data_IF_654418957827
#
_entry.id   IF_654418957827
#
_cell.length_a   1.000
_cell.length_b   1.000
_cell.length_c   1.000
_cell.angle_alpha   90.00
_cell.angle_beta   90.00
_cell.angle_gamma   90.00
#
_symmetry.space_group_name_H-M   'P 1'
#
loop_
_entity.id
_entity.type
_entity.pdbx_description
1 polymer ?
#
# COMPACT_ATOMS: atom_id res chain seq x y z
N UNK A 1 -7.13 19.45 7.61
CA UNK A 1 -8.31 18.83 6.96
C UNK A 1 -7.54 17.22 6.89
N UNK A 2 -8.03 16.54 6.42
CA UNK A 2 -7.66 15.00 6.65
C UNK A 2 -7.88 14.53 4.66
N UNK A 3 -6.99 13.80 4.59
CA UNK A 3 -7.13 12.76 3.36
C UNK A 3 -6.74 11.59 3.68
N UNK A 4 -7.85 10.88 2.93
CA UNK A 4 -7.26 9.22 2.20
C UNK A 4 -6.65 9.28 1.18
N UNK A 5 -5.66 8.62 0.40
CA UNK A 5 -5.53 8.58 -0.63
C UNK A 5 -5.15 7.38 -1.10
N UNK A 6 -6.08 7.11 -2.58
CA UNK A 6 -5.77 5.59 -3.46
C UNK A 6 -5.35 5.67 -4.45
N UNK A 7 -4.36 4.72 -5.01
CA UNK A 7 -3.54 4.64 -6.40
C UNK A 7 -4.34 3.51 -6.79
N UNK A 8 -5.39 3.89 -8.00
CA UNK A 8 -6.27 3.04 -8.74
C UNK A 8 -6.10 3.23 -10.27
N UNK A 9 -4.59 3.00 -10.65
CA UNK A 9 -4.84 3.79 -11.86
C UNK A 9 -4.65 2.38 -13.00
N UNK A 10 -4.78 1.81 -13.73
CA UNK A 10 -5.00 0.51 -14.66
C UNK A 10 -6.10 -0.18 -14.89
N UNK A 11 -5.72 -1.77 -14.67
CA UNK A 11 -6.60 -2.70 -14.96
C UNK A 11 -7.70 -2.51 -13.98
N UNK A 12 -9.02 -3.04 -14.69
CA UNK A 12 -10.58 -3.19 -13.39
C UNK A 12 -10.35 -3.85 -12.71
N UNK A 13 -9.20 -4.85 -12.33
CA UNK A 13 -9.35 -5.99 -11.22
C UNK A 13 -8.34 -5.08 -9.71
N UNK A 14 -7.96 -4.06 -10.31
CA UNK A 14 -7.26 -2.96 -9.54
C UNK A 14 -8.32 -2.42 -8.83
N UNK A 15 -8.81 -2.00 -9.76
CA UNK A 15 -9.72 -1.19 -9.41
C UNK A 15 -10.76 -1.55 -8.45
N UNK A 16 -11.12 -2.81 -8.48
CA UNK A 16 -11.88 -3.99 -7.72
C UNK A 16 -11.38 -4.12 -6.75
N UNK A 17 -10.08 -4.36 -5.95
CA UNK A 17 -9.24 -4.27 -5.01
C UNK A 17 -9.45 -2.65 -4.05
N UNK A 18 -9.46 -1.76 -4.32
CA UNK A 18 -9.57 -0.16 -4.37
C UNK A 18 -10.82 -0.29 -3.90
N UNK A 19 -11.96 -0.73 -4.74
CA UNK A 19 -13.74 -0.33 -4.30
C UNK A 19 -13.74 -0.89 -3.36
N UNK A 20 -13.05 -2.82 -2.69
CA UNK A 20 -13.39 -3.46 -1.58
C UNK A 20 -12.44 -2.72 -0.38
N UNK A 21 -11.61 -2.21 -0.80
CA UNK A 21 -11.03 -1.49 0.61
C UNK A 21 -11.64 -0.24 1.04
N UNK A 22 -11.93 0.84 -0.13
CA UNK A 22 -12.99 1.94 0.12
C UNK A 22 -14.77 1.42 0.87
N UNK A 23 -15.03 0.44 0.42
CA UNK A 23 -16.46 0.12 0.95
C UNK A 23 -16.08 -0.51 2.68
N UNK A 24 -15.10 -1.04 2.39
CA UNK A 24 -14.70 -1.53 4.10
C UNK A 24 -13.99 -0.31 4.90
N UNK A 25 -13.56 1.13 4.19
CA UNK A 25 -13.48 2.29 4.83
C UNK A 25 -14.18 2.64 5.45
N UNK A 26 -15.32 2.96 4.50
CA UNK A 26 -16.96 3.47 4.58
C UNK A 26 -17.56 2.76 5.61
N UNK A 27 -17.53 1.89 6.01
CA UNK A 27 -17.55 0.76 7.21
C UNK A 27 -17.11 1.01 8.43
N UNK A 28 -15.90 0.77 8.46
CA UNK A 28 -15.19 1.29 9.77
C UNK A 28 -14.92 2.69 10.34
N UNK A 29 -14.99 3.69 9.59
CA UNK A 29 -15.76 4.95 10.13
C UNK A 29 -17.29 5.54 9.37
N UNK A 30 -18.03 5.64 10.29
CA UNK A 30 -19.21 6.28 10.67
C UNK A 30 -19.24 7.44 10.53
N UNK A 31 -18.38 8.28 11.24
CA UNK A 31 -18.19 9.43 10.95
C UNK A 31 -16.88 9.48 10.24
N UNK A 32 -17.14 10.19 9.03
CA UNK A 32 -16.03 10.11 7.58
C UNK A 32 -14.55 11.01 8.41
N UNK A 33 -13.50 10.86 8.84
CA UNK A 33 -12.50 11.65 9.47
C UNK A 33 -11.96 12.36 8.09
N UNK A 34 -11.94 11.70 7.15
CA UNK A 34 -10.89 12.22 5.93
C UNK A 34 -12.12 12.44 4.77
N UNK A 35 -11.43 13.02 3.67
CA UNK A 35 -12.09 12.99 2.26
C UNK A 35 -11.04 12.07 1.57
N UNK A 36 -12.06 11.49 0.44
CA UNK A 36 -10.91 10.30 -0.28
C UNK A 36 -10.85 11.06 -1.54
N UNK A 37 -9.41 10.92 -1.96
CA UNK A 37 -8.44 11.24 -3.36
C UNK A 37 -8.47 9.98 -3.66
N UNK A 38 -9.09 9.62 -4.84
CA UNK A 38 -8.94 8.10 -5.66
C UNK A 38 -8.08 9.02 -7.13
N UNK A 39 -6.70 8.27 -7.33
CA UNK A 39 -5.95 8.42 -8.47
C UNK A 39 -6.29 7.23 -9.28
N UNK A 40 -7.12 7.72 -10.16
CA UNK A 40 -7.49 6.39 -11.16
C UNK A 40 -7.60 6.75 -12.61
N UNK A 41 -7.41 6.32 -13.73
CA UNK A 41 -7.99 6.55 -15.18
C UNK A 41 -9.31 6.30 -15.75
N UNK A 42 -10.27 5.65 -14.43
CA UNK A 42 -11.42 5.59 -14.85
C UNK A 42 -12.44 5.74 -13.50
N UNK A 43 -12.65 7.15 -13.45
CA UNK A 43 -13.47 7.90 -12.48
C UNK A 43 -15.09 7.38 -12.11
N UNK A 44 -15.47 7.23 -13.95
CA UNK A 44 -16.82 6.77 -13.68
C UNK A 44 -17.03 5.32 -13.43
N UNK A 45 -16.01 4.21 -13.13
CA UNK A 45 -16.01 3.12 -12.59
C UNK A 45 -16.88 2.94 -11.47
N UNK A 46 -15.76 4.42 -10.65
CA UNK A 46 -15.70 4.49 -9.22
C UNK A 46 -17.59 5.04 -8.76
N UNK A 47 -17.77 5.77 -9.20
CA UNK A 47 -19.05 6.42 -9.50
C UNK A 47 -19.94 5.89 -9.52
N UNK A 48 -20.20 4.18 -10.57
CA UNK A 48 -21.37 3.47 -10.91
C UNK A 48 -21.42 2.76 -9.68
N UNK A 49 -20.13 1.98 -9.30
CA UNK A 49 -20.78 1.87 -7.44
C UNK A 49 -20.37 2.19 -6.52
N UNK A 50 -19.98 3.48 -5.91
CA UNK A 50 -19.95 4.63 -4.86
C UNK A 50 -21.10 5.69 -4.92
N UNK A 51 -21.50 5.63 -5.91
CA UNK A 51 -22.32 6.93 -6.23
C UNK A 51 -22.22 8.40 -6.15
N UNK A 52 -22.50 8.98 -6.40
CA UNK A 52 -22.08 10.94 -6.29
C UNK A 52 -21.92 11.01 -4.68
N UNK A 53 -21.04 10.67 -4.50
CA UNK A 53 -20.47 11.23 -2.87
C UNK A 53 -19.33 12.26 -2.87
N UNK A 54 -20.10 13.34 -2.18
CA UNK A 54 -19.10 14.73 -1.97
C UNK A 54 -17.96 14.49 -1.33
N UNK A 55 -17.35 13.55 -0.46
CA UNK A 55 -16.37 12.91 0.26
C UNK A 55 -15.30 12.40 -0.60
N UNK A 56 -15.83 11.89 -1.55
CA UNK A 56 -14.79 11.14 -2.59
C UNK A 56 -14.48 11.96 -3.49
N UNK A 57 -13.12 12.79 -4.07
CA UNK A 57 -12.57 13.28 -5.09
C UNK A 57 -11.69 12.62 -5.85
N UNK A 58 -12.33 12.94 -7.47
CA UNK A 58 -10.94 12.38 -8.37
C UNK A 58 -9.75 12.75 -9.02
N UNK A 59 -8.58 13.24 -8.19
CA UNK A 59 -7.16 14.48 -8.81
C UNK A 59 -7.99 14.44 -10.08
N UNK A 60 -7.30 15.34 -11.08
CA UNK A 60 -7.26 15.30 -12.63
C UNK A 60 -5.08 14.95 -12.89
N UNK A 61 -5.38 14.15 -13.43
CA UNK A 61 -3.61 13.96 -13.56
C UNK A 61 -3.39 13.51 -14.86
N UNK A 62 -2.56 14.25 -15.73
CA UNK A 62 -2.16 14.24 -17.11
C UNK A 62 -1.55 12.89 -17.68
N UNK A 63 -1.99 12.64 -18.85
CA UNK A 63 -1.15 11.54 -18.79
C UNK A 63 0.73 11.85 -19.03
N UNK A 64 1.09 12.92 -18.87
CA UNK A 64 2.21 13.63 -18.98
C UNK A 64 3.43 13.26 -17.77
N UNK A 65 1.92 13.74 -16.80
CA UNK A 65 2.13 13.58 -15.45
C UNK A 65 2.70 12.36 -14.98
N UNK A 66 1.51 11.21 -15.01
CA UNK A 66 1.95 9.61 -15.36
C UNK A 66 3.23 9.34 -15.47
N UNK A 67 3.43 9.26 -17.24
CA UNK A 67 4.73 8.95 -17.64
C UNK A 67 6.07 9.71 -16.78
N UNK A 68 5.98 10.69 -16.31
CA UNK A 68 6.78 11.78 -15.62
C UNK A 68 6.70 10.94 -14.39
N UNK A 69 5.88 11.10 -13.80
CA UNK A 69 6.68 9.70 -12.09
C UNK A 69 6.98 8.33 -12.53
N UNK A 70 6.67 7.31 -13.44
CA UNK A 70 7.10 6.23 -14.04
C UNK A 70 8.77 6.39 -13.88
N UNK A 71 9.42 7.82 -13.84
CA UNK A 71 10.56 8.06 -14.25
C UNK A 71 11.43 6.97 -15.66
N UNK A 72 12.77 7.65 -15.44
CA UNK A 72 13.31 7.45 -16.99
C UNK A 72 13.21 5.54 -17.16
N UNK A 73 13.46 4.92 -15.81
CA UNK A 73 13.17 3.66 -15.78
C UNK A 73 12.22 2.87 -16.03
N UNK A 74 10.86 3.69 -16.18
CA UNK A 74 9.25 3.20 -16.60
C UNK A 74 8.97 2.39 -15.01
N UNK A 75 9.12 2.60 -13.65
CA UNK A 75 8.78 2.04 -12.43
C UNK A 75 7.75 2.50 -11.78
N UNK A 76 7.11 1.17 -12.23
CA UNK A 76 5.81 1.78 -11.36
C UNK A 76 5.16 1.84 -10.15
N UNK A 77 6.45 0.66 -8.87
CA UNK A 77 6.14 1.40 -7.61
C UNK A 77 6.50 3.29 -7.42
N UNK A 78 7.52 3.50 -8.66
CA UNK A 78 7.35 5.50 -8.13
C UNK A 78 6.07 6.15 -8.47
N UNK A 79 5.23 5.59 -8.94
CA UNK A 79 4.35 6.41 -9.03
C UNK A 79 3.12 7.02 -7.96
N UNK A 80 3.62 5.63 -6.93
CA UNK A 80 3.13 5.98 -5.43
C UNK A 80 3.31 7.53 -4.64
N UNK A 81 4.79 7.62 -5.25
CA UNK A 81 5.79 8.88 -4.25
C UNK A 81 5.00 10.14 -5.40
N UNK A 82 5.27 9.60 -6.84
CA UNK A 82 4.27 10.94 -7.65
C UNK A 82 2.87 11.48 -7.35
N UNK A 83 2.24 10.23 -7.06
CA UNK A 83 0.74 10.88 -6.66
C UNK A 83 0.89 11.49 -4.93
N UNK A 84 1.54 10.67 -3.88
CA UNK A 84 1.73 11.75 -2.81
C UNK A 84 2.51 13.04 -3.18
N UNK A 85 3.30 13.30 -3.71
CA UNK A 85 3.81 14.56 -4.21
C UNK A 85 2.65 15.81 -4.67
N UNK A 86 1.85 15.20 -5.50
CA UNK A 86 0.47 15.63 -6.28
C UNK A 86 -0.03 16.25 -5.35
N UNK A 87 -0.53 14.52 -4.24
CA UNK A 87 -1.61 14.97 -3.34
C UNK A 87 -0.92 16.27 -2.42
N UNK A 88 0.00 15.99 -1.44
CA UNK A 88 0.76 17.14 -0.82
C UNK A 88 0.62 18.85 -1.59
N UNK A 89 1.10 18.75 -2.83
CA UNK A 89 0.71 20.23 -3.59
C UNK A 89 -0.32 20.57 -3.55
N UNK A 90 -1.43 19.63 -3.66
CA UNK A 90 -3.03 20.25 -4.17
C UNK A 90 -4.34 20.15 -2.94
N UNK A 91 -3.67 19.50 -1.40
CA UNK A 91 -4.24 19.38 -0.49
C UNK A 91 -3.66 19.29 0.72
N UNK A 92 -3.43 20.75 1.05
CA UNK A 92 -2.70 20.80 2.12
C UNK A 92 -3.41 20.29 3.50
N UNK A 93 -2.61 19.59 3.95
CA UNK A 93 -2.99 18.51 5.25
C UNK A 93 -2.89 17.55 5.83
N UNK A 94 -3.83 16.20 6.47
CA UNK A 94 -3.00 15.50 6.93
C UNK A 94 -3.35 14.40 5.61
N UNK A 95 -2.05 13.77 5.46
CA UNK A 95 -2.49 12.34 4.39
C UNK A 95 -2.24 10.91 4.64
N UNK A 96 -2.97 10.10 4.68
CA UNK A 96 -2.48 8.89 4.51
C UNK A 96 -3.20 8.29 3.07
N UNK A 97 -1.76 7.20 2.29
CA UNK A 97 -1.84 6.95 1.63
C UNK A 97 -2.35 4.94 1.84
N UNK A 98 -3.63 4.68 1.08
CA UNK A 98 -3.42 2.93 1.69
C UNK A 98 -3.61 2.39 -0.28
N UNK A 99 -2.65 0.84 0.13
CA UNK A 99 -2.71 0.07 -0.80
C UNK A 99 -3.83 -0.08 -1.34
N UNK A 100 -4.37 -0.40 -2.50
CA UNK A 100 -5.43 -1.15 -3.48
C UNK A 100 -6.22 -2.39 -2.67
N UNK A 101 -5.18 -3.23 -2.50
CA UNK A 101 -5.21 -4.55 -1.85
C UNK A 101 -5.45 -4.84 0.47
N UNK A 102 -6.27 -3.69 0.36
CA UNK A 102 -6.26 -3.92 1.99
C UNK A 102 -7.86 -3.62 2.33
N UNK A 103 -7.80 -4.40 3.51
CA UNK A 103 -9.27 -4.53 4.29
C UNK A 103 -9.47 -3.03 5.56
N UNK A 104 -10.20 -2.44 5.69
CA UNK A 104 -10.08 -1.69 7.09
C UNK A 104 -10.71 -2.40 8.06
N UNK A 105 -10.36 -2.23 8.86
CA UNK A 105 -10.46 -2.93 10.70
C UNK A 105 -10.96 -2.02 11.42
N UNK A 106 -10.66 -0.71 11.87
CA UNK A 106 -11.06 0.18 12.87
C UNK A 106 -10.90 1.11 11.89
N UNK A 107 -12.02 2.47 12.54
CA UNK A 107 -11.67 3.60 12.55
C UNK A 107 -10.51 4.47 12.67
N UNK A 108 -10.00 4.90 11.61
CA UNK A 108 -8.89 5.67 11.00
C UNK A 108 -8.78 7.03 11.67
N UNK A 109 -9.70 7.55 12.12
CA UNK A 109 -9.11 8.92 13.24
C UNK A 109 -8.13 8.92 13.96
N UNK A 110 -8.02 7.87 14.69
CA UNK A 110 -6.88 8.44 15.45
C UNK A 110 -5.29 7.70 15.11
N UNK A 111 -5.27 7.66 13.97
CA UNK A 111 -4.12 7.86 12.46
C UNK A 111 -4.25 9.12 12.65
N UNK A 112 -5.07 9.95 11.86
CA UNK A 112 -5.24 11.26 11.37
C UNK A 112 -5.30 12.29 12.14
N UNK A 113 -5.35 11.92 13.38
CA UNK A 113 -5.35 12.95 14.83
C UNK A 113 -3.47 12.61 15.37
N UNK A 114 -3.02 11.62 14.80
CA UNK A 114 -1.30 11.55 15.36
C UNK A 114 -0.68 12.17 14.39
N UNK A 115 -1.24 11.68 13.22
CA UNK A 115 -0.58 12.85 11.48
C UNK A 115 -0.58 14.12 11.62
N UNK A 116 -1.74 14.91 12.41
CA UNK A 116 -1.95 16.43 12.77
C UNK A 116 -0.83 16.42 13.71
N UNK A 117 -0.41 15.80 14.73
CA UNK A 117 0.84 15.93 15.86
C UNK A 117 1.97 15.50 15.59
N UNK A 118 2.32 15.28 13.90
CA UNK A 118 3.50 15.05 13.25
C UNK A 118 4.28 13.73 13.74
N UNK A 119 3.03 12.47 13.43
CA UNK A 119 3.15 11.62 13.70
C UNK A 119 3.84 10.83 12.16
N UNK A 120 4.90 9.88 12.12
CA UNK A 120 4.54 9.34 10.35
C UNK A 120 4.02 8.12 10.56
N UNK A 121 3.45 7.43 9.40
CA UNK A 121 2.84 5.87 9.59
C UNK A 121 3.41 5.70 8.26
N UNK A 122 3.66 4.23 8.77
CA UNK A 122 3.82 2.91 7.69
C UNK A 122 2.69 1.78 8.09
N UNK A 123 2.64 1.12 6.75
CA UNK A 123 1.52 -0.07 7.30
C UNK A 123 2.38 -1.12 8.56
N UNK A 124 3.47 -2.20 8.56
CA UNK A 124 3.44 -3.18 9.44
C UNK A 124 5.41 -3.37 9.52
N UNK A 125 5.45 -3.49 10.27
CA UNK A 125 7.51 -3.21 10.68
C UNK A 125 7.23 -4.40 10.47
N UNK A 126 8.10 -5.01 9.24
CA UNK A 126 8.49 -6.41 8.57
C UNK A 126 10.00 -6.76 9.79
N UNK A 127 10.14 -5.97 10.52
CA UNK A 127 11.34 -6.14 11.27
C UNK A 127 13.15 -5.41 10.92
N UNK A 128 14.00 -6.15 11.70
CA UNK A 128 15.55 -5.42 11.31
C UNK A 128 15.56 -6.08 9.49
N UNK A 129 16.32 -5.75 8.76
CA UNK A 129 16.37 -5.79 7.75
C UNK A 129 17.53 -6.86 7.45
N UNK A 130 18.54 -6.72 9.00
CA UNK A 130 20.09 -7.64 8.60
C UNK A 130 19.59 -8.89 9.09
N UNK A 131 18.12 -9.06 9.77
CA UNK A 131 17.55 -10.53 10.42
C UNK A 131 16.34 -11.02 10.27
N UNK A 132 15.53 -10.21 9.00
CA UNK A 132 14.03 -10.64 8.47
C UNK A 132 14.42 -11.46 7.91
N UNK A 133 13.27 -11.56 6.85
CA UNK A 133 13.14 -12.99 5.55
C UNK A 133 14.50 -13.04 4.49
N UNK A 134 14.22 -13.53 3.65
CA UNK A 134 15.15 -14.34 2.70
C UNK A 134 15.41 -13.12 1.99
N UNK A 135 14.77 -12.13 1.71
CA UNK A 135 14.75 -11.34 0.18
C UNK A 135 15.46 -9.74 1.63
N UNK A 136 14.93 -9.80 2.62
CA UNK A 136 15.46 -8.43 3.65
C UNK A 136 17.37 -9.11 3.73
N UNK A 137 17.29 -9.96 4.30
CA UNK A 137 18.83 -10.65 4.41
C UNK A 137 19.73 -10.43 3.10
N UNK A 138 19.18 -10.78 2.17
CA UNK A 138 19.90 -10.30 0.55
C UNK A 138 20.02 -9.07 -0.01
N UNK A 139 19.35 -8.83 0.58
CA UNK A 139 19.08 -6.76 0.57
C UNK A 139 20.23 -6.22 1.32
N UNK A 140 19.74 -6.72 2.89
CA UNK A 140 20.80 -5.86 3.58
C UNK A 140 22.25 -6.18 3.26
N UNK A 141 22.72 -7.75 2.91
CA UNK A 141 24.03 -8.17 2.36
C UNK A 141 24.54 -7.32 1.41
N UNK A 142 23.71 -6.99 0.26
CA UNK A 142 24.33 -5.96 -0.81
C UNK A 142 24.26 -4.49 -0.46
N UNK A 143 23.39 -4.16 0.48
CA UNK A 143 23.68 -2.58 0.35
C UNK A 143 24.41 -2.26 1.68
N UNK A 144 25.13 -2.69 2.63
CA UNK A 144 25.46 -3.05 3.76
C UNK A 144 26.88 -1.93 3.40
N UNK A 145 27.28 -1.20 4.35
CA UNK A 145 28.44 -0.24 3.55
C UNK A 145 28.34 0.72 2.37
N UNK A 146 27.33 0.74 1.96
CA UNK A 146 26.88 1.92 1.10
C UNK A 146 26.70 2.39 1.66
N UNK A 147 26.47 4.29 1.31
CA UNK A 147 26.47 5.53 1.80
C UNK A 147 25.40 6.24 0.76
N UNK A 148 24.07 6.53 0.96
CA UNK A 148 23.11 7.47 0.53
C UNK A 148 23.57 8.59 0.79
N UNK A 149 23.35 9.97 -0.26
CA UNK A 149 23.14 11.17 0.09
C UNK A 149 22.04 11.40 -0.62
N UNK A 150 21.10 12.07 0.11
CA UNK A 150 19.31 12.58 -0.04
C UNK A 150 19.57 13.90 0.57
N UNK A 151 19.58 14.73 -0.61
CA UNK A 151 19.62 16.34 0.20
C UNK A 151 20.58 16.73 1.21
N UNK A 152 20.01 16.87 2.02
CA UNK A 152 21.48 17.72 3.15
C UNK A 152 21.97 16.25 3.77
N UNK A 153 21.45 14.98 3.55
CA UNK A 153 21.58 13.93 4.79
C UNK A 153 22.13 12.63 4.02
N UNK A 154 23.22 12.19 4.47
CA UNK A 154 23.90 10.74 4.75
C UNK A 154 23.14 9.49 5.31
N UNK A 155 23.01 8.99 4.78
CA UNK A 155 21.82 7.26 5.19
C UNK A 155 22.60 6.41 4.72
N UNK A 156 22.63 5.07 5.81
CA UNK A 156 23.70 4.25 5.65
C UNK A 156 22.50 2.95 5.88
N UNK A 157 22.29 1.66 4.99
CA UNK A 157 21.77 0.47 5.69
C UNK A 157 23.05 -0.16 6.90
N UNK A 158 22.08 -0.17 7.95
CA UNK A 158 22.96 -0.17 9.52
C UNK A 158 22.16 -1.80 9.44
N UNK A 159 22.58 -2.55 10.58
CA UNK A 159 22.10 -3.66 11.19
C UNK A 159 20.84 -3.32 11.75
N UNK A 160 20.54 -2.14 12.31
CA UNK A 160 19.49 -1.31 13.08
C UNK A 160 18.05 -1.28 12.20
N UNK A 161 18.97 -0.87 10.88
CA UNK A 161 17.75 -0.31 9.87
C UNK A 161 16.57 -1.63 9.88
N UNK A 162 15.40 -0.49 10.45
CA UNK A 162 13.84 -1.70 10.08
C UNK A 162 13.84 -1.11 8.65
N UNK A 163 12.52 -1.84 8.77
CA UNK A 163 12.08 -2.29 7.60
C UNK A 163 10.34 -2.19 7.60
N UNK A 164 9.61 -1.10 7.06
CA UNK A 164 8.32 -1.27 7.27
C UNK A 164 7.60 -1.24 5.86
N UNK A 165 6.51 -2.10 5.79
CA UNK A 165 5.39 -1.99 4.57
C UNK A 165 4.97 -1.14 4.17
N UNK A 166 4.99 -0.48 2.71
CA UNK A 166 4.31 0.61 1.93
C UNK A 166 3.27 0.90 1.70
N UNK A 167 2.10 -0.32 2.01
CA UNK A 167 0.97 -0.35 2.27
C UNK A 167 0.07 1.02 2.84
N UNK A 168 0.76 1.25 3.78
CA UNK A 168 0.19 2.54 4.29
C UNK A 168 1.23 3.21 4.21
N UNK A 169 0.88 4.48 4.26
CA UNK A 169 2.17 5.83 4.47
C UNK A 169 1.07 7.45 4.81
N UNK A 170 1.51 7.34 6.32
CA UNK A 170 1.02 8.82 6.26
C UNK A 170 1.82 9.71 7.30
N UNK A 171 1.99 10.83 6.58
CA UNK A 171 2.48 12.26 7.39
C UNK A 171 1.45 13.48 6.59
N UNK A 172 2.36 14.74 7.15
CA UNK A 172 1.42 16.06 6.71
C UNK A 172 2.27 16.45 5.62
N UNK A 173 1.14 17.09 4.73
CA UNK A 173 1.22 17.87 3.47
C UNK A 173 2.43 18.38 3.34
N UNK A 174 2.46 19.68 4.13
CA UNK A 174 3.12 20.36 4.73
C UNK A 174 5.44 19.51 4.31
N UNK A 175 5.38 18.43 4.90
CA UNK A 175 6.32 17.76 4.96
C UNK A 175 6.82 17.28 4.18
N UNK A 176 6.25 17.59 2.50
CA UNK A 176 6.00 16.97 1.00
C UNK A 176 7.81 16.69 0.74
N UNK A 177 8.72 17.81 1.19
CA UNK A 177 10.16 18.05 0.55
C UNK A 177 10.86 16.26 1.02
N UNK A 178 10.07 15.80 1.78
CA UNK A 178 10.62 14.83 2.21
C UNK A 178 10.60 13.68 0.83
N UNK A 179 9.45 13.67 0.26
CA UNK A 179 9.17 13.05 -0.89
C UNK A 179 10.42 13.09 -1.96
N UNK A 180 10.79 14.18 -2.57
CA UNK A 180 12.08 14.26 -3.08
C UNK A 180 13.56 13.43 -2.68
N UNK A 181 13.72 13.80 -1.63
CA UNK A 181 14.70 12.43 -0.79
C UNK A 181 14.00 11.02 -0.61
N UNK A 182 13.29 10.89 -0.63
CA UNK A 182 12.21 9.77 -1.08
C UNK A 182 13.11 8.64 -2.04
N UNK A 183 12.62 9.67 -3.08
CA UNK A 183 12.34 9.53 -4.59
C UNK A 183 14.01 9.21 -4.63
N UNK A 184 14.61 9.97 -4.84
CA UNK A 184 16.38 10.28 -4.79
C UNK A 184 16.77 8.74 -3.87
N UNK A 185 16.60 8.50 -3.18
CA UNK A 185 16.66 7.09 -2.44
C UNK A 185 16.72 5.92 -2.50
N UNK A 186 15.56 6.00 -3.27
CA UNK A 186 14.57 4.68 -3.94
C UNK A 186 15.19 4.41 -5.74
N UNK A 187 15.74 5.69 -6.32
CA UNK A 187 16.31 5.70 -7.35
C UNK A 187 17.99 4.72 -7.32
N UNK A 188 18.42 5.39 -6.24
CA UNK A 188 20.08 4.87 -5.86
C UNK A 188 19.98 3.15 -5.56
N UNK A 189 18.96 3.66 -4.50
CA UNK A 189 19.14 1.68 -3.69
C UNK A 189 18.72 0.96 -4.78
N UNK A 190 17.47 1.26 -5.99
CA UNK A 190 17.39 0.26 -6.84
C UNK A 190 18.91 0.14 -7.83
N UNK A 191 19.11 1.09 -8.17
CA UNK A 191 20.87 1.06 -8.73
C UNK A 191 21.93 0.04 -8.39
N UNK A 192 21.76 0.18 -7.15
CA UNK A 192 22.72 -0.59 -6.54
C UNK A 192 22.13 -1.96 -6.40
N UNK A 193 20.61 -2.26 -5.91
CA UNK A 193 19.91 -3.89 -6.29
C UNK A 193 19.17 -3.31 -6.65
N UNK A 194 18.86 -3.92 -8.21
CA UNK A 194 17.10 -4.00 -7.88
C UNK A 194 16.49 -4.95 -7.72
N UNK A 195 15.29 -4.21 -6.63
CA UNK A 195 14.37 -5.24 -6.19
C UNK A 195 12.93 -4.46 -6.00
N UNK A 196 12.18 -4.91 -6.10
CA UNK A 196 10.88 -4.10 -5.97
C UNK A 196 10.21 -3.29 -4.92
N UNK A 197 11.35 -3.76 -3.66
CA UNK A 197 10.95 -3.39 -2.18
C UNK A 197 12.08 -2.09 -2.01
N UNK A 198 12.88 -1.90 -2.54
CA UNK A 198 13.52 -0.73 -2.86
C UNK A 198 12.68 0.78 -2.28
N UNK A 199 11.56 1.04 -2.43
CA UNK A 199 10.80 2.55 -2.34
C UNK A 199 10.57 1.99 -1.22
N UNK A 200 9.92 0.89 -0.60
CA UNK A 200 9.65 0.79 1.09
C UNK A 200 10.77 1.08 1.98
N UNK A 201 11.64 0.41 0.98
CA UNK A 201 13.04 1.02 2.25
C UNK A 201 13.65 2.40 2.32
N UNK A 202 13.37 3.06 0.59
CA UNK A 202 13.69 4.33 1.12
C UNK A 202 12.83 5.35 2.16
N UNK A 203 11.31 5.06 1.64
CA UNK A 203 10.39 5.73 3.13
C UNK A 203 10.75 5.04 4.47
N UNK A 204 11.44 3.74 4.53
CA UNK A 204 11.98 3.40 5.91
C UNK A 204 13.13 4.29 6.43
N UNK A 205 14.06 4.24 5.70
CA UNK A 205 15.12 4.92 5.99
C UNK A 205 14.48 6.48 6.24
N UNK A 206 14.12 7.16 5.02
CA UNK A 206 13.86 8.87 5.01
C UNK A 206 13.08 8.99 6.36
N UNK A 207 12.14 8.55 6.93
CA UNK A 207 11.17 8.74 7.76
C UNK A 207 12.23 8.58 9.04
N UNK A 208 13.19 8.02 9.69
CA UNK A 208 13.39 7.15 10.32
C UNK A 208 14.30 8.41 11.04
N UNK A 209 14.76 9.03 9.58
CA UNK A 209 15.80 10.71 9.88
C UNK A 209 15.21 11.78 11.01
N UNK A 210 13.83 11.42 10.78
CA UNK A 210 13.37 12.86 11.64
C UNK A 210 12.35 11.83 12.84
N UNK A 211 12.39 10.91 13.19
CA UNK A 211 11.83 10.45 14.17
C UNK A 211 11.57 9.22 13.86
N UNK A 212 10.47 8.55 14.64
CA UNK A 212 10.06 7.02 15.07
C UNK A 212 8.49 7.14 13.88
N UNK A 213 8.46 5.83 13.41
CA UNK A 213 7.85 5.35 12.34
C UNK A 213 6.56 4.93 13.29
N UNK A 214 5.07 5.14 13.14
CA UNK A 214 4.29 4.29 13.75
C UNK A 214 3.64 3.35 12.69
N UNK A 215 3.21 2.42 13.12
CA UNK A 215 2.39 1.18 12.48
C UNK A 215 1.36 1.19 12.49
N UNK A 216 0.39 1.34 10.96
CA UNK A 216 -0.80 0.98 10.45
C UNK A 216 -1.63 -0.31 10.53
N UNK A 217 -0.55 -0.93 10.93
CA UNK A 217 -1.67 -3.10 10.75
C UNK A 217 -2.61 -2.89 11.76
N UNK A 218 -2.50 -2.37 12.83
CA UNK A 218 -3.79 -2.87 13.32
C UNK A 218 -5.37 -2.16 12.79
N UNK A 219 -5.23 -1.10 12.10
CA UNK A 219 -5.92 -0.62 11.18
C UNK A 219 -6.68 -1.70 9.32
N UNK A 220 -5.50 -1.46 8.97
CA UNK A 220 -5.55 -2.56 8.05
C UNK A 220 -5.38 -4.00 7.92
N UNK A 221 -5.94 -4.83 7.36
CA UNK A 221 -5.35 -5.97 6.70
C UNK A 221 -4.78 -5.33 5.47
N UNK A 222 -3.58 -5.81 5.16
CA UNK A 222 -2.98 -5.67 3.25
C UNK A 222 -2.65 -6.88 3.28
N UNK A 223 -3.42 -7.57 2.13
CA UNK A 223 -3.56 -8.97 1.35
C UNK A 223 -2.35 -9.00 0.02
N UNK A 224 -1.31 -8.49 0.29
CA UNK A 224 -0.29 -7.82 -1.05
C UNK A 224 -0.06 -9.37 -1.80
N UNK A 225 0.18 -10.15 -1.41
CA UNK A 225 0.00 -11.65 -1.87
C UNK A 225 -0.52 -12.23 -2.98
N UNK A 226 -1.99 -11.71 -2.44
CA UNK A 226 -3.06 -12.56 -2.68
C UNK A 226 -3.62 -12.37 -4.58
N UNK A 227 -2.69 -11.63 -5.03
CA UNK A 227 -2.48 -11.19 -6.52
C UNK A 227 -3.42 -11.56 -7.09
N UNK A 228 -4.08 -13.16 -7.36
CA UNK A 228 -4.69 -14.32 -7.77
C UNK A 228 -6.37 -13.78 -7.52
N UNK A 229 -6.86 -12.68 -6.26
CA UNK A 229 -8.04 -13.13 -6.29
C UNK A 229 -8.66 -12.24 -6.97
N UNK A 230 -8.20 -11.26 -7.74
CA UNK A 230 -8.43 -9.75 -8.20
C UNK A 230 -9.65 -10.61 -9.14
N UNK A 231 -9.61 -11.26 -10.48
CA UNK A 231 -11.06 -11.99 -11.32
C UNK A 231 -11.75 -12.10 -10.45
N UNK A 232 -12.24 -13.08 -9.15
CA UNK A 232 -12.88 -13.14 -7.86
C UNK A 232 -13.64 -11.57 -7.72
N UNK A 233 -12.91 -10.46 -7.54
CA UNK A 233 -13.27 -9.53 -7.00
C UNK A 233 -13.94 -9.19 -8.43
N UNK A 234 -13.53 -8.73 -9.44
CA UNK A 234 -13.91 -8.33 -10.62
C UNK A 234 -14.94 -9.02 -10.83
N UNK A 235 -15.15 -10.29 -11.25
CA UNK A 235 -16.30 -11.02 -10.89
C UNK A 235 -17.72 -10.58 -9.81
N UNK A 236 -17.71 -10.86 -9.11
CA UNK A 236 -18.53 -10.08 -8.31
C UNK A 236 -18.88 -8.90 -8.01
N UNK A 237 -17.95 -7.96 -8.28
CA UNK A 237 -18.77 -6.37 -8.75
C UNK A 237 -19.23 -6.32 -9.72
N UNK A 238 -18.93 -7.33 -11.12
CA UNK A 238 -19.79 -7.01 -12.35
C UNK A 238 -21.45 -7.81 -11.92
N UNK A 239 -20.96 -8.97 -11.32
CA UNK A 239 -22.51 -9.53 -10.74
C UNK A 239 -23.22 -8.87 -9.89
N UNK A 240 -22.94 -8.23 -9.21
CA UNK A 240 -24.02 -7.58 -8.07
C UNK A 240 -23.79 -5.61 -7.91
N UNK A 241 -23.45 -5.46 -9.57
CA UNK A 241 -23.23 -3.90 -9.54
C UNK A 241 -24.29 -3.00 -9.48
N UNK A 242 -25.57 -3.78 -8.92
CA UNK A 242 -27.04 -3.53 -8.60
C UNK A 242 -27.66 -3.76 -7.40
N UNK A 243 -26.56 -4.56 -6.51
CA UNK A 243 -27.22 -4.57 -5.05
C UNK A 243 -26.45 -3.09 -4.17
N UNK A 244 -27.27 -3.33 -2.62
CA UNK A 244 -26.46 -2.34 -2.11
C UNK A 244 -25.03 -2.53 -1.34
N UNK A 245 -24.43 -1.41 -1.27
CA UNK A 245 -23.10 -1.45 -0.48
C UNK A 245 -22.60 -2.70 0.58
N UNK A 246 -23.87 -2.70 1.38
CA UNK A 246 -24.47 -3.20 2.54
C UNK A 246 -24.17 -4.85 1.66
N UNK A 247 -24.97 -5.34 0.89
CA UNK A 247 -25.15 -6.44 0.61
C UNK A 247 -23.72 -6.93 -0.20
N UNK A 248 -23.14 -6.14 -1.13
CA UNK A 248 -21.74 -6.30 -2.08
C UNK A 248 -20.48 -6.25 -0.86
N UNK A 249 -20.77 -5.77 0.27
CA UNK A 249 -19.66 -5.95 1.24
C UNK A 249 -19.72 -7.20 1.86
N UNK A 250 -20.87 -8.02 2.32
CA UNK A 250 -21.27 -9.35 2.97
C UNK A 250 -20.40 -9.97 2.14
N UNK A 251 -20.99 -10.18 0.69
CA UNK A 251 -20.19 -11.03 -0.47
C UNK A 251 -18.85 -10.91 -0.07
N UNK A 252 -18.48 -9.69 -0.15
CA UNK A 252 -16.79 -9.75 -0.49
C UNK A 252 -15.69 -10.09 0.85
N UNK A 253 -16.54 -9.86 2.28
CA UNK A 253 -16.16 -10.43 3.61
C UNK A 253 -16.41 -12.08 3.81
N UNK A 254 -17.15 -12.56 2.86
CA UNK A 254 -17.81 -13.79 2.63
C UNK A 254 -16.11 -14.47 2.00
N UNK A 255 -15.57 -14.12 1.46
CA UNK A 255 -14.03 -14.25 1.03
C UNK A 255 -13.43 -14.86 1.92
N UNK A 256 -13.02 -14.19 2.91
CA UNK A 256 -12.65 -14.36 4.12
C UNK A 256 -11.00 -14.40 3.74
N UNK A 257 -11.03 -13.00 2.83
CA UNK A 257 -9.35 -12.99 2.17
C UNK A 257 -8.48 -12.76 3.42
N UNK A 258 -8.57 -12.59 4.54
CA UNK A 258 -7.61 -12.34 5.87
C UNK A 258 -7.15 -13.49 6.31
N UNK A 259 -8.21 -14.39 6.46
CA UNK A 259 -7.76 -16.29 6.86
C UNK A 259 -6.95 -16.65 5.19
N UNK A 260 -7.08 -16.23 3.95
CA UNK A 260 -7.05 -16.99 3.19
C UNK A 260 -5.42 -16.49 2.86
N UNK A 261 -5.07 -15.00 3.17
CA UNK A 261 -3.71 -14.77 3.34
C UNK A 261 -2.95 -15.07 4.55
N UNK A 262 -3.35 -15.45 5.00
CA UNK A 262 -2.85 -15.92 6.61
C UNK A 262 -2.64 -17.37 6.24
N UNK A 263 -3.29 -17.85 5.95
CA UNK A 263 -2.97 -19.29 5.12
C UNK A 263 -1.74 -19.51 4.06
N UNK A 264 -1.87 -18.66 3.31
CA UNK A 264 -0.88 -18.63 2.13
C UNK A 264 0.46 -18.20 2.93
N UNK A 265 0.67 -17.07 3.57
CA UNK A 265 2.08 -17.09 4.51
C UNK A 265 2.18 -17.74 5.17
N UNK A 266 1.73 -18.38 5.77
CA UNK A 266 1.71 -20.03 6.71
C UNK A 266 2.54 -20.79 5.76
N UNK A 267 2.17 -21.08 4.73
CA UNK A 267 2.50 -21.95 3.76
C UNK A 267 4.02 -21.61 3.44
N UNK A 268 3.87 -20.32 2.74
CA UNK A 268 5.49 -19.58 2.04
C UNK A 268 6.60 -19.21 3.43
N UNK A 269 6.13 -19.23 4.48
CA UNK A 269 7.42 -19.55 5.59
C UNK A 269 7.51 -20.65 6.40
N UNK A 270 7.09 -22.05 5.39
CA UNK A 270 7.59 -23.21 5.50
C UNK A 270 9.34 -23.39 5.43
N UNK A 271 9.97 -24.36 5.71
CA UNK A 271 10.71 -24.38 5.62
C UNK A 271 11.41 -24.92 3.89
N UNK A 272 12.28 -24.48 2.82
CA UNK A 272 12.18 -25.36 2.05
C UNK A 272 11.83 -26.79 1.41
N UNK A 273 12.43 -27.97 2.56
CA UNK A 273 12.21 -28.96 2.70
C UNK A 273 10.60 -29.32 2.86
N UNK A 274 9.36 -28.64 3.62
CA UNK A 274 8.54 -28.67 3.87
C UNK A 274 7.59 -27.96 2.77
N UNK A 275 8.04 -27.52 2.12
CA UNK A 275 7.40 -26.63 1.08
C UNK A 275 7.34 -27.42 0.19
N UNK A 276 8.32 -28.71 -0.34
CA UNK A 276 8.90 -29.79 -1.44
C UNK A 276 7.87 -30.91 -0.46
N UNK A 277 7.92 -31.49 0.50
CA UNK A 277 7.21 -32.48 0.69
C UNK A 277 5.96 -32.27 0.40
N UNK A 278 5.38 -31.23 1.24
CA UNK A 278 4.11 -31.16 0.92
C UNK A 278 3.44 -30.73 -0.67
N UNK A 279 4.70 -30.24 -1.70
CA UNK A 279 4.35 -30.36 -2.66
C UNK A 279 4.00 -31.85 -3.53
N UNK A 280 4.80 -33.02 -3.24
CA UNK A 280 4.82 -34.36 -3.53
C UNK A 280 3.86 -34.89 -2.86
N UNK A 281 3.46 -34.18 -1.91
CA UNK A 281 1.98 -35.00 -0.94
C UNK A 281 0.92 -34.69 -1.48
N UNK A 282 0.94 -33.95 -2.68
CA UNK A 282 -0.32 -32.68 -3.19
C UNK A 282 -1.20 -31.75 -2.11
N UNK A 283 -0.55 -31.78 -1.05
CA UNK A 283 -0.83 -30.76 0.20
C UNK A 283 -0.42 -29.10 -0.40
N UNK A 284 -0.36 -28.89 -1.07
CA UNK A 284 0.64 -27.89 -1.91
C UNK A 284 -1.00 -26.37 -1.27
N UNK A 285 -0.10 -25.30 -1.25
CA UNK A 285 -1.21 -24.21 -0.41
C UNK A 285 -1.89 -24.19 -2.20
N UNK A 286 -3.09 -23.62 -2.29
CA UNK A 286 -4.21 -23.49 -3.38
C UNK A 286 -4.74 -22.11 -2.90
N UNK A 287 -5.35 -21.73 -3.50
CA UNK A 287 -6.04 -20.41 -3.47
C UNK A 287 -7.60 -21.35 -3.27
N UNK A 288 -8.47 -21.09 -2.41
CA UNK A 288 -9.83 -21.62 -2.44
C UNK A 288 -10.54 -21.17 -3.98
N UNK A 289 -11.45 -22.45 -4.16
CA UNK A 289 -12.69 -21.67 -5.15
C UNK A 289 -13.40 -20.85 -4.69
N UNK A 290 -14.07 -19.63 -4.92
CA UNK A 290 -15.33 -18.81 -4.65
C UNK A 290 -15.92 -18.81 -5.36
N UNK A 291 -17.29 -19.57 -5.04
CA UNK A 291 -18.87 -19.21 -5.53
C UNK A 291 -18.51 -17.47 -6.30
N UNK A 292 -18.76 -17.16 -7.30
CA UNK A 292 -19.21 -15.85 -7.41
C UNK A 292 -20.26 -15.48 -7.66
#
# INVERSE_FOLDING_TARGET
MNYLIYLAHGPAELRSEALYSLLSYFRAAPVLPAQVLIYTDAPDAFRQVLGERPDVLYPSVTEAEWQAWRGSANMVYLLKIGVLEHAAAHYPGNLLFVDTDTIWQRDPTPIFEQIGQGTRFMHDNEGLLATGNTLSRKVYRHLKGHTFRIGAYQVQVTPATLLFNSGVIGFRSHEAALLRDVMQLAEQLYATYHKHMMEQLAFSMRFAVDGPVQEAKPYVVHYWNLKAVRPTLAALFARYQSASHEELLRRLDALGLPEVHRAELAYRNLAGWQRTLRKLTGRRWRMPAFEV
#
